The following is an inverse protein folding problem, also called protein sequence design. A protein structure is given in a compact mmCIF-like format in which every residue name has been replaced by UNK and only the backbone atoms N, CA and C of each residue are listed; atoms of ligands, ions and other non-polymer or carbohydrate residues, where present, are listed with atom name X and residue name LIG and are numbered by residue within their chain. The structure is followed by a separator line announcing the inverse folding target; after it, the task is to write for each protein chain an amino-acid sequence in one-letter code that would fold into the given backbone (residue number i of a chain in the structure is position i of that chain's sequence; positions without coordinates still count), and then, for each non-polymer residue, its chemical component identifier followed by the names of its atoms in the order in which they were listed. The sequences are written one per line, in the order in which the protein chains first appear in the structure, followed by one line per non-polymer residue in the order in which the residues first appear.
data_IF_443104254878
#
_entry.id   IF_443104254878
#
_cell.length_a   1.000
_cell.length_b   1.000
_cell.length_c   1.000
_cell.angle_alpha   90.00
_cell.angle_beta   90.00
_cell.angle_gamma   90.00
#
_symmetry.space_group_name_H-M   'P 1'
#
loop_
_entity.id
_entity.type
_entity.pdbx_description
1 polymer ?
#
# COMPACT_ATOMS: atom_id res chain seq x y z
N UNK A 1 50.58 51.60 -22.40
CA UNK A 1 48.94 51.72 -22.51
C UNK A 1 47.98 51.32 -22.82
N UNK A 2 47.61 50.21 -22.31
CA UNK A 2 46.18 49.22 -23.11
C UNK A 2 45.90 48.39 -22.04
N UNK A 3 45.08 49.04 -20.82
CA UNK A 3 43.49 47.88 -20.05
C UNK A 3 42.81 47.59 -20.67
N UNK A 4 42.62 46.27 -20.66
CA UNK A 4 41.55 45.30 -21.44
C UNK A 4 41.02 45.20 -20.34
N UNK A 5 39.73 45.43 -19.98
CA UNK A 5 38.55 45.47 -19.22
C UNK A 5 37.54 44.09 -19.02
N UNK A 6 38.03 42.80 -18.50
CA UNK A 6 37.60 41.86 -18.24
C UNK A 6 36.11 41.76 -17.99
N UNK A 7 35.29 41.78 -18.57
CA UNK A 7 33.64 41.89 -17.91
C UNK A 7 33.30 40.15 -17.44
N UNK A 8 33.73 40.09 -16.43
CA UNK A 8 32.94 38.94 -16.13
C UNK A 8 31.37 38.67 -15.68
N UNK A 9 30.33 37.76 -16.90
CA UNK A 9 29.19 37.93 -16.50
C UNK A 9 28.69 36.81 -15.50
N UNK A 10 28.03 37.26 -14.34
CA UNK A 10 27.71 36.25 -13.56
C UNK A 10 26.46 35.70 -14.12
N UNK A 11 26.57 34.46 -14.04
CA UNK A 11 25.21 33.26 -14.59
C UNK A 11 24.54 33.01 -13.58
N UNK A 12 23.26 33.86 -12.64
CA UNK A 12 22.34 33.18 -11.90
C UNK A 12 22.13 31.95 -12.43
N UNK A 13 22.15 30.94 -11.64
CA UNK A 13 21.82 29.76 -11.89
C UNK A 13 20.61 29.92 -10.97
N UNK A 14 19.10 29.69 -11.52
CA UNK A 14 17.91 29.44 -10.94
C UNK A 14 17.98 28.48 -10.29
N UNK A 15 17.64 27.77 -9.14
CA UNK A 15 17.58 26.86 -8.66
C UNK A 15 16.03 26.03 -9.49
N UNK A 16 16.29 24.87 -10.20
CA UNK A 16 14.97 24.27 -11.19
C UNK A 16 14.40 23.54 -9.80
N UNK A 17 13.18 24.06 -9.30
CA UNK A 17 12.04 23.84 -8.45
C UNK A 17 11.53 22.79 -9.08
N UNK A 18 11.89 21.45 -8.65
CA UNK A 18 11.53 19.83 -9.22
C UNK A 18 10.01 20.39 -8.58
N UNK A 19 9.00 20.12 -9.49
CA UNK A 19 7.29 20.02 -8.96
C UNK A 19 7.58 19.07 -8.01
N UNK A 20 7.27 19.40 -6.67
CA UNK A 20 7.54 18.35 -5.44
C UNK A 20 5.91 17.92 -5.93
N UNK A 21 5.30 16.95 -6.27
CA UNK A 21 4.28 15.95 -5.96
C UNK A 21 4.20 15.91 -4.41
N UNK A 22 2.45 15.58 -4.62
CA UNK A 22 1.30 15.68 -3.03
C UNK A 22 2.69 14.86 -2.06
N UNK A 23 2.86 15.37 -0.71
CA UNK A 23 3.20 15.13 0.43
C UNK A 23 2.27 13.98 1.02
N UNK A 24 2.68 12.52 0.65
CA UNK A 24 1.79 11.32 1.46
C UNK A 24 2.49 11.30 2.57
N UNK A 25 1.49 10.66 4.23
CA UNK A 25 1.60 10.52 5.02
C UNK A 25 0.50 9.01 5.31
N UNK A 26 1.16 8.08 5.53
CA UNK A 26 0.35 6.92 6.15
C UNK A 26 -0.47 7.06 7.52
N UNK A 27 0.25 7.53 8.35
CA UNK A 27 -0.02 8.02 9.63
C UNK A 27 -2.20 7.99 9.94
N UNK A 28 -2.55 8.51 9.14
CA UNK A 28 -3.89 8.32 9.21
C UNK A 28 -4.46 7.02 9.28
N UNK A 29 -4.29 6.24 8.39
CA UNK A 29 -4.70 4.96 8.14
C UNK A 29 -4.22 4.07 9.46
N UNK A 30 -3.00 4.25 10.02
CA UNK A 30 -2.65 3.99 11.15
C UNK A 30 -3.19 3.90 12.67
N UNK A 31 -3.92 5.58 13.01
CA UNK A 31 -4.37 5.98 13.80
C UNK A 31 -5.71 5.40 13.14
N UNK A 32 -6.17 5.41 12.48
CA UNK A 32 -7.17 4.76 12.39
C UNK A 32 -7.45 2.85 12.52
N UNK A 33 -6.86 2.14 12.21
CA UNK A 33 -6.55 0.82 12.55
C UNK A 33 -6.79 0.87 14.19
N UNK A 34 -5.84 1.61 14.88
CA UNK A 34 -5.75 1.79 16.16
C UNK A 34 -7.19 2.03 16.77
N UNK A 35 -8.20 2.78 16.36
CA UNK A 35 -9.60 3.09 16.98
C UNK A 35 -10.20 1.89 16.43
N UNK A 36 -10.10 1.40 15.14
CA UNK A 36 -11.01 0.23 14.94
C UNK A 36 -10.41 -1.07 15.77
N UNK A 37 -9.56 -1.15 16.67
CA UNK A 37 -9.35 -2.74 17.19
C UNK A 37 -9.81 -3.29 18.29
N UNK A 38 -11.31 -2.40 18.38
CA UNK A 38 -12.03 -2.89 20.04
C UNK A 38 -12.81 -3.98 19.18
N UNK A 39 -14.25 -4.04 19.84
CA UNK A 39 -15.25 -4.81 19.53
C UNK A 39 -16.64 -4.48 18.79
N UNK A 40 -16.87 -4.67 17.52
CA UNK A 40 -17.52 -3.79 16.61
C UNK A 40 -16.72 -3.10 15.78
N UNK A 41 -15.14 -2.71 15.72
CA UNK A 41 -14.42 -2.07 15.15
C UNK A 41 -15.00 -2.10 13.43
N UNK A 42 -14.67 -1.03 12.72
CA UNK A 42 -14.55 -1.52 10.99
C UNK A 42 -13.58 -1.03 10.48
N UNK A 43 -12.55 -2.11 10.89
CA UNK A 43 -11.13 -1.49 10.17
C UNK A 43 -11.58 -1.60 9.12
N UNK A 44 -12.25 -1.71 8.10
CA UNK A 44 -12.53 -1.75 6.26
C UNK A 44 -12.62 0.13 6.05
N UNK A 45 -13.30 1.15 6.79
CA UNK A 45 -13.08 2.60 7.10
C UNK A 45 -11.72 2.87 7.13
N UNK A 46 -10.85 2.42 7.27
CA UNK A 46 -9.73 2.84 7.17
C UNK A 46 -8.71 2.88 5.74
N UNK A 47 -9.38 2.14 5.02
CA UNK A 47 -8.94 2.11 3.79
C UNK A 47 -8.85 3.53 3.07
N UNK A 48 -8.25 3.90 2.36
CA UNK A 48 -8.53 5.00 1.90
C UNK A 48 -7.81 6.58 2.36
N UNK A 49 -7.94 6.25 3.49
CA UNK A 49 -8.31 7.75 4.84
C UNK A 49 -6.90 8.58 4.51
N UNK A 50 -5.55 7.84 4.21
CA UNK A 50 -4.29 8.62 4.17
C UNK A 50 -4.84 9.01 2.84
N UNK A 51 -4.56 8.40 1.72
CA UNK A 51 -4.94 8.56 -0.01
C UNK A 51 -5.85 10.12 -0.14
N UNK A 52 -6.93 9.66 0.72
CA UNK A 52 -8.06 11.01 0.81
C UNK A 52 -7.69 11.90 1.18
N UNK A 53 -6.65 12.13 2.00
CA UNK A 53 -5.94 13.23 2.77
C UNK A 53 -4.96 13.89 2.07
N UNK A 54 -4.24 13.13 1.74
CA UNK A 54 -3.43 13.63 0.70
C UNK A 54 -4.17 14.45 -0.83
N UNK A 55 -4.72 13.87 -1.37
CA UNK A 55 -5.69 14.29 -2.72
C UNK A 55 -5.83 15.56 -2.01
N UNK A 56 -6.55 15.73 -0.97
CA UNK A 56 -7.31 17.16 -0.40
C UNK A 56 -6.24 18.45 -0.37
N UNK A 57 -4.68 17.79 -0.42
CA UNK A 57 -3.40 18.63 -0.32
C UNK A 57 -3.07 19.30 -1.71
N UNK A 58 -2.32 19.97 -1.53
CA UNK A 58 -1.26 20.85 -3.12
C UNK A 58 -1.10 19.63 -4.26
N UNK A 59 -1.68 20.20 -5.07
CA UNK A 59 -1.38 19.24 -6.30
C UNK A 59 -1.85 18.12 -5.99
N UNK A 60 -2.75 17.80 -4.76
CA UNK A 60 -2.83 15.86 -4.77
C UNK A 60 -4.22 15.68 -5.72
N UNK A 61 -5.29 17.08 -6.21
CA UNK A 61 -6.25 16.55 -7.29
C UNK A 61 -6.05 16.64 -8.28
N UNK A 62 -4.86 16.83 -9.03
CA UNK A 62 -4.72 16.45 -9.97
C UNK A 62 -4.53 14.77 -10.63
N UNK A 63 -4.52 14.17 -11.88
CA UNK A 63 -4.55 12.77 -12.10
C UNK A 63 -3.29 12.70 -11.73
N UNK A 64 -2.02 13.30 -12.00
CA UNK A 64 -0.83 12.64 -11.30
C UNK A 64 -0.73 12.45 -9.74
N UNK A 65 -1.15 13.63 -9.09
CA UNK A 65 -1.10 13.29 -7.98
C UNK A 65 -2.06 12.45 -6.92
N UNK A 66 -3.40 12.03 -7.94
CA UNK A 66 -4.19 10.91 -7.22
C UNK A 66 -3.35 9.69 -7.64
N UNK A 67 -3.10 9.49 -8.30
CA UNK A 67 -2.01 8.54 -8.41
C UNK A 67 -0.63 8.53 -7.45
N UNK A 68 0.07 9.00 -6.86
CA UNK A 68 0.98 9.61 -6.03
C UNK A 68 0.64 9.15 -4.64
N UNK A 69 -0.68 9.64 -4.41
CA UNK A 69 -1.29 9.80 -2.65
C UNK A 69 -2.02 8.22 -2.66
N UNK A 70 -2.35 7.64 -3.65
CA UNK A 70 -3.24 6.43 -4.02
C UNK A 70 -2.38 5.19 -3.80
N UNK A 71 -0.91 5.51 -4.17
CA UNK A 71 0.31 4.86 -4.57
C UNK A 71 1.09 4.55 -3.09
N UNK A 72 0.95 5.77 -2.69
CA UNK A 72 1.27 5.91 -1.14
C UNK A 72 0.53 5.29 -0.29
N UNK A 73 -0.59 5.28 0.06
CA UNK A 73 -1.56 4.65 0.49
C UNK A 73 -1.61 2.80 0.41
N UNK A 74 -1.19 2.44 -0.88
CA UNK A 74 -1.15 1.14 -1.44
C UNK A 74 0.35 0.75 -0.82
N UNK A 75 1.43 1.19 -0.58
CA UNK A 75 2.59 0.70 -0.15
C UNK A 75 2.22 0.84 1.19
N UNK A 76 1.76 1.68 1.94
CA UNK A 76 1.84 1.49 3.58
C UNK A 76 0.48 0.29 3.85
N UNK A 77 0.08 0.22 3.14
CA UNK A 77 -1.13 -1.29 3.57
C UNK A 77 -0.12 -2.75 2.73
N UNK A 78 0.94 -2.76 1.61
CA UNK A 78 1.51 -3.56 1.24
C UNK A 78 2.66 -3.98 2.31
N UNK A 79 3.56 -2.71 3.10
CA UNK A 79 3.99 -3.10 4.29
C UNK A 79 3.12 -3.38 5.40
N UNK A 80 2.27 -3.12 5.61
CA UNK A 80 1.39 -3.84 6.76
C UNK A 80 0.79 -5.03 6.72
N UNK A 81 0.50 -5.85 5.33
CA UNK A 81 0.42 -7.02 4.71
C UNK A 81 1.44 -7.88 4.65
N UNK A 82 2.93 -7.94 4.42
CA UNK A 82 3.99 -8.19 4.03
C UNK A 82 4.19 -8.76 5.72
N UNK A 83 4.54 -7.42 6.78
CA UNK A 83 4.17 -7.64 7.89
C UNK A 83 3.58 -8.84 8.83
N UNK A 84 2.28 -9.06 8.23
CA UNK A 84 1.26 -9.80 8.87
C UNK A 84 1.76 -11.04 8.42
N UNK A 85 1.40 -11.21 6.88
CA UNK A 85 2.11 -12.22 6.28
C UNK A 85 3.16 -13.06 7.02
N UNK A 86 3.94 -12.44 7.18
CA UNK A 86 5.79 -13.13 7.61
C UNK A 86 5.18 -13.89 9.15
N UNK A 87 4.37 -12.80 10.07
CA UNK A 87 4.40 -13.13 11.35
C UNK A 87 3.06 -14.42 11.26
N UNK A 88 2.42 -14.29 10.17
CA UNK A 88 1.39 -15.55 10.36
C UNK A 88 1.90 -16.87 9.46
N UNK A 89 3.01 -16.83 8.72
CA UNK A 89 3.72 -17.77 8.34
C UNK A 89 4.22 -18.71 9.39
N UNK A 90 5.31 -17.84 10.26
CA UNK A 90 6.15 -18.47 11.47
C UNK A 90 5.05 -19.49 12.61
N UNK A 91 3.53 -18.53 12.78
CA UNK A 91 2.74 -19.09 13.50
C UNK A 91 2.16 -20.51 12.52
N UNK A 92 2.01 -20.63 11.35
CA UNK A 92 1.26 -21.48 10.82
C UNK A 92 2.54 -22.46 10.95
N UNK A 93 3.50 -22.52 10.69
CA UNK A 93 5.10 -23.63 10.73
C UNK A 93 4.98 -23.82 12.16
N UNK A 94 5.05 -22.87 13.42
CA UNK A 94 4.67 -23.65 14.36
C UNK A 94 3.41 -24.64 14.62
N UNK A 95 2.51 -24.10 14.64
CA UNK A 95 0.93 -25.05 14.32
C UNK A 95 1.60 -26.64 13.98
N UNK A 96 2.00 -26.29 12.27
CA UNK A 96 2.26 -27.95 12.07
C UNK A 96 3.00 -28.26 12.65
N UNK A 97 4.15 -27.88 12.65
CA UNK A 97 4.98 -28.90 13.62
C UNK A 97 4.75 -29.52 14.93
N UNK A 98 4.00 -29.03 15.56
CA UNK A 98 2.98 -29.29 16.76
C UNK A 98 2.63 -30.36 16.40
N UNK A 99 1.39 -30.30 15.22
CA UNK A 99 0.45 -31.04 15.02
C UNK A 99 0.68 -32.13 14.42
N UNK A 100 1.84 -32.12 14.01
CA UNK A 100 3.06 -33.58 12.96
C UNK A 100 3.62 -34.05 14.48
N UNK A 101 3.84 -33.58 15.78
CA UNK A 101 4.28 -34.24 16.97
C UNK A 101 3.54 -35.12 17.74
N UNK A 102 2.33 -34.87 17.28
CA UNK A 102 1.04 -35.67 17.90
C UNK A 102 0.22 -36.69 16.95
N UNK A 103 0.72 -36.41 15.64
CA UNK A 103 0.69 -37.71 14.29
C UNK A 103 -1.04 -37.13 14.33
N UNK A 104 -1.38 -36.00 14.11
CA UNK A 104 -2.41 -35.36 13.48
C UNK A 104 -2.97 -35.42 12.15
N UNK A 105 -3.41 -35.59 11.69
CA UNK A 105 -3.70 -35.77 9.85
C UNK A 105 -4.49 -34.18 9.15
N UNK A 106 -4.17 -33.30 10.11
CA UNK A 106 -4.76 -31.97 9.48
C UNK A 106 -3.75 -31.53 8.17
N UNK A 107 -4.29 -30.87 7.43
CA UNK A 107 -3.83 -30.23 6.60
C UNK A 107 -2.85 -29.31 7.10
N UNK A 108 -1.39 -29.03 6.75
CA UNK A 108 -0.37 -27.89 6.89
C UNK A 108 -1.25 -26.88 6.47
N UNK A 109 -1.07 -25.71 7.71
CA UNK A 109 -1.29 -23.96 7.12
C UNK A 109 -0.52 -23.33 6.74
N UNK A 110 0.91 -23.74 6.96
CA UNK A 110 2.35 -22.50 5.92
C UNK A 110 1.78 -22.96 4.56
N UNK A 111 1.92 -24.02 3.96
CA UNK A 111 1.82 -24.21 2.38
C UNK A 111 0.29 -23.55 1.95
N UNK A 112 -0.65 -23.94 2.99
CA UNK A 112 -1.98 -23.07 1.99
C UNK A 112 -1.95 -22.07 2.23
N UNK A 113 -1.38 -21.26 3.29
CA UNK A 113 -1.41 -19.52 3.27
C UNK A 113 -0.55 -18.81 2.25
N UNK A 114 0.75 -19.37 2.02
CA UNK A 114 1.73 -19.58 1.06
C UNK A 114 0.49 -19.38 -0.35
N UNK A 115 0.34 -20.59 -0.48
CA UNK A 115 -0.82 -20.84 -2.06
C UNK A 115 -1.60 -19.59 -2.05
N UNK A 116 -2.60 -19.61 -0.97
CA UNK A 116 -3.90 -18.42 -0.99
C UNK A 116 -2.74 -17.27 -1.20
N UNK A 117 -2.32 -16.42 -0.62
CA UNK A 117 -1.07 -15.28 -1.11
C UNK A 117 -0.86 -15.24 -2.53
N UNK A 118 0.20 -16.60 -2.56
CA UNK A 118 0.48 -16.46 -4.33
C UNK A 118 -0.88 -16.16 -5.52
N UNK A 119 -2.34 -16.80 -5.29
CA UNK A 119 -3.52 -16.90 -6.09
C UNK A 119 -4.05 -15.51 -5.73
N UNK A 120 -3.66 -14.93 -4.80
CA UNK A 120 -4.37 -14.20 -3.84
C UNK A 120 -3.80 -12.40 -5.06
N UNK A 121 -2.35 -12.54 -5.36
CA UNK A 121 -1.58 -11.74 -6.12
C UNK A 121 -2.17 -11.48 -7.36
N UNK A 122 -2.18 -12.71 -7.95
CA UNK A 122 -2.73 -13.32 -9.30
C UNK A 122 -3.91 -12.37 -9.41
N UNK A 123 -4.80 -12.57 -8.68
CA UNK A 123 -6.42 -11.95 -8.33
C UNK A 123 -6.05 -10.76 -8.65
N UNK A 124 -5.72 -9.80 -7.82
CA UNK A 124 -5.03 -8.46 -7.79
C UNK A 124 -5.18 -7.86 -8.87
N UNK A 125 -3.95 -8.24 -9.47
CA UNK A 125 -3.21 -8.04 -10.57
C UNK A 125 -4.64 -8.10 -11.80
N UNK A 126 -4.80 -8.81 -12.11
CA UNK A 126 -6.12 -9.38 -12.75
C UNK A 126 -7.39 -8.10 -12.75
N UNK A 127 -7.58 -8.26 -11.28
CA UNK A 127 -8.66 -7.72 -11.15
C UNK A 127 -8.49 -5.62 -11.56
N UNK A 128 -7.70 -5.53 -11.37
CA UNK A 128 -6.78 -4.01 -11.58
C UNK A 128 -6.56 -3.63 -12.83
N UNK A 129 -6.03 -4.66 -13.36
CA UNK A 129 -6.30 -4.51 -14.79
C UNK A 129 -7.14 -4.29 -15.59
N UNK A 130 -8.53 -5.24 -15.15
CA UNK A 130 -10.05 -4.97 -15.77
C UNK A 130 -10.22 -3.36 -15.48
N UNK A 131 -10.23 -3.22 -13.72
CA UNK A 131 -10.26 -1.90 -13.41
C UNK A 131 -10.05 -0.76 -14.46
N UNK A 132 -8.93 -0.87 -14.49
CA UNK A 132 -7.89 0.17 -15.73
C UNK A 132 -8.91 0.16 -16.95
N UNK A 133 -9.30 -1.06 -18.01
CA UNK A 133 -9.84 -0.97 -18.96
C UNK A 133 -10.95 -0.52 -18.81
N UNK A 134 -11.75 0.26 -18.07
CA UNK A 134 -13.09 0.14 -18.11
C UNK A 134 -13.07 2.13 -18.60
N UNK A 135 -11.81 2.87 -18.62
CA UNK A 135 -11.68 3.94 -18.78
C UNK A 135 -10.79 3.88 -20.11
N UNK A 136 -11.23 2.90 -21.15
CA UNK A 136 -10.84 3.79 -22.69
C UNK A 136 -9.95 4.40 -22.86
N UNK A 137 -8.22 4.43 -21.99
CA UNK A 137 -7.35 5.17 -22.39
C UNK A 137 -7.15 6.19 -21.69
N UNK A 138 -8.39 6.54 -20.96
CA UNK A 138 -8.25 8.24 -20.03
C UNK A 138 -7.44 7.93 -19.25
N UNK A 139 -7.00 9.49 -18.74
CA UNK A 139 -5.79 9.63 -17.96
C UNK A 139 -6.44 8.69 -16.53
N UNK A 140 -7.57 9.41 -16.17
CA UNK A 140 -8.28 8.56 -14.65
C UNK A 140 -7.76 7.03 -14.50
N UNK A 141 -7.55 6.24 -15.53
CA UNK A 141 -7.13 4.80 -15.75
C UNK A 141 -6.30 4.52 -14.98
N UNK A 142 -5.34 5.38 -14.55
CA UNK A 142 -3.91 5.22 -14.20
C UNK A 142 -4.63 5.13 -12.14
N UNK A 143 -4.92 6.25 -11.52
CA UNK A 143 -5.65 6.24 -10.58
C UNK A 143 -6.48 5.29 -10.61
N UNK A 144 -7.70 5.02 -10.85
CA UNK A 144 -8.37 3.88 -10.83
C UNK A 144 -8.03 2.38 -10.46
N UNK A 145 -6.98 2.15 -11.49
CA UNK A 145 -5.86 0.87 -11.31
C UNK A 145 -5.04 0.72 -10.18
N UNK A 146 -4.70 1.83 -9.29
CA UNK A 146 -3.87 2.02 -8.00
C UNK A 146 -5.00 2.11 -6.91
N UNK A 147 -6.16 2.96 -7.01
CA UNK A 147 -7.14 2.61 -6.55
C UNK A 147 -7.63 1.28 -5.67
N UNK A 148 -7.81 0.27 -7.16
CA UNK A 148 -8.36 -1.11 -6.74
C UNK A 148 -7.29 -1.86 -5.96
N UNK A 149 -6.01 -1.55 -5.98
CA UNK A 149 -4.77 -2.09 -5.58
C UNK A 149 -4.52 -1.98 -4.64
N UNK A 150 -4.62 -0.48 -3.64
CA UNK A 150 -4.78 -0.14 -2.33
C UNK A 150 -5.68 -1.60 -1.94
N UNK A 151 -6.73 -0.86 -2.03
CA UNK A 151 -8.45 -1.44 -1.70
C UNK A 151 -8.37 -3.41 -1.71
N UNK A 152 -7.69 -3.98 -2.48
CA UNK A 152 -7.49 -5.09 -2.60
C UNK A 152 -6.47 -5.54 -1.16
N UNK A 153 -5.59 -4.78 -1.44
CA UNK A 153 -4.29 -5.10 -0.87
C UNK A 153 -4.08 -5.03 0.80
N UNK A 154 -5.33 -3.82 0.98
CA UNK A 154 -6.03 -3.13 2.71
C UNK A 154 -6.53 -4.58 3.25
N UNK A 155 -7.99 -4.93 2.11
CA UNK A 155 -8.83 -6.32 2.24
C UNK A 155 -8.14 -7.49 2.93
N UNK A 156 -6.89 -7.70 1.81
CA UNK A 156 -6.06 -9.25 2.36
C UNK A 156 -4.91 -8.62 3.96
N UNK A 157 -4.68 -7.33 3.50
CA UNK A 157 -4.11 -7.68 5.56
C UNK A 157 -5.04 -7.70 6.39
N UNK A 158 -6.63 -7.22 6.23
CA UNK A 158 -7.43 -7.27 7.18
C UNK A 158 -8.31 -8.67 7.57
N UNK A 159 -7.76 -9.87 6.35
CA UNK A 159 -7.80 -11.30 6.20
C UNK A 159 -7.31 -11.59 7.00
N UNK A 160 -5.66 -11.31 6.86
CA UNK A 160 -4.84 -12.27 7.36
C UNK A 160 -4.42 -11.72 8.92
N UNK A 161 -4.27 -10.47 9.28
CA UNK A 161 -3.70 -10.09 10.46
C UNK A 161 -4.38 -10.56 11.83
N UNK A 162 -6.22 -10.39 11.58
CA UNK A 162 -7.40 -11.17 12.65
C UNK A 162 -6.46 -12.75 13.42
N UNK A 163 -6.04 -13.30 12.46
CA UNK A 163 -5.15 -14.82 12.90
C UNK A 163 -4.28 -14.39 13.63
N UNK A 164 -3.41 -13.62 13.91
CA UNK A 164 -2.46 -13.23 15.10
C UNK A 164 -3.04 -12.87 16.43
N UNK A 165 -3.98 -12.83 16.77
CA UNK A 165 -4.91 -12.10 17.46
C UNK A 165 -5.31 -13.74 18.18
N UNK A 166 -5.59 -14.83 17.49
CA UNK A 166 -6.05 -15.95 17.85
C UNK A 166 -5.20 -17.21 18.35
N UNK A 167 -5.36 -17.10 19.61
CA UNK A 167 -4.07 -18.39 20.30
C UNK A 167 -2.62 -17.69 20.84
N UNK A 168 -3.06 -17.11 22.13
CA UNK A 168 -2.28 -17.67 23.64
C UNK A 168 -2.42 -18.32 24.20
#
# INVERSE_FOLDING_TARGET
MRRILATVWLLLAAPMALAQGPAFDGAPVDACLAEQSGDGGQPHSCIGTAATACIAGPDGGTTVGMSICLTGEYEHWDGLLNSAYAEAMQKAETTDADMKKIGSSVEAQAPLLQDMQRKWIAFRDAACNWERSKWGGGTGGGPASVDCAMTLTAEQYLRIAPSLREGG
#
